data_IF_515255121498
#
_entry.id   IF_515255121498
#
_cell.length_a   1.000
_cell.length_b   1.000
_cell.length_c   1.000
_cell.angle_alpha   90.00
_cell.angle_beta   90.00
_cell.angle_gamma   90.00
#
_symmetry.space_group_name_H-M   'P 1'
#
loop_
_entity.id
_entity.type
_entity.pdbx_description
1 polymer ?
#
# COMPACT_ATOMS: atom_id res chain seq x y z
N UNK A 1 29.85 14.62 -5.14
CA UNK A 1 28.84 15.26 -4.39
C UNK A 1 27.32 14.58 -4.81
N UNK A 2 27.01 13.25 -3.48
CA UNK A 2 27.84 12.98 -2.02
C UNK A 2 26.31 13.24 -1.39
N UNK A 3 25.43 12.34 -1.45
CA UNK A 3 25.37 10.81 -1.85
C UNK A 3 25.31 10.17 -0.62
N UNK A 4 24.66 10.81 0.89
CA UNK A 4 24.63 9.90 1.74
C UNK A 4 23.93 8.79 1.90
N UNK A 5 24.13 7.53 1.23
CA UNK A 5 24.15 5.90 2.02
C UNK A 5 23.91 6.23 2.88
N UNK A 6 23.27 5.31 4.15
CA UNK A 6 23.19 4.94 5.07
C UNK A 6 24.28 3.79 5.14
N UNK A 7 24.94 3.72 6.50
CA UNK A 7 26.22 2.36 6.76
C UNK A 7 25.17 1.36 7.27
N UNK A 8 25.38 0.47 7.17
CA UNK A 8 24.66 -0.12 8.61
C UNK A 8 25.26 -0.46 9.86
N UNK A 9 24.45 -0.96 10.95
CA UNK A 9 25.14 -1.07 11.94
C UNK A 9 26.18 -2.24 12.00
N UNK A 10 27.19 -1.75 12.45
CA UNK A 10 28.45 -3.20 12.97
C UNK A 10 29.59 -1.97 12.73
N UNK A 11 29.79 -1.57 14.39
CA UNK A 11 31.31 -0.55 14.35
C UNK A 11 31.14 -0.56 15.92
N UNK A 12 31.28 -1.24 16.83
CA UNK A 12 31.27 -1.29 18.18
C UNK A 12 32.94 -0.56 17.85
N UNK A 13 33.03 0.73 18.64
CA UNK A 13 34.44 1.26 19.28
C UNK A 13 34.04 2.22 20.07
N UNK A 14 34.37 1.98 21.54
CA UNK A 14 34.23 2.55 23.10
C UNK A 14 34.47 4.15 22.58
N UNK A 15 34.05 5.17 23.08
CA UNK A 15 34.35 6.56 23.41
C UNK A 15 33.50 6.67 24.78
N UNK A 16 34.44 7.73 25.08
CA UNK A 16 33.99 7.94 26.80
C UNK A 16 32.84 8.85 27.58
N UNK A 17 32.51 8.44 28.94
CA UNK A 17 31.70 8.73 29.68
C UNK A 17 31.77 10.22 30.11
N UNK A 18 31.51 11.39 29.13
CA UNK A 18 31.67 12.44 29.83
C UNK A 18 30.03 12.87 29.40
N UNK A 19 29.08 13.02 29.63
CA UNK A 19 27.62 13.24 29.39
C UNK A 19 27.01 14.37 29.83
N UNK A 20 27.00 15.72 29.53
CA UNK A 20 26.06 16.80 29.92
C UNK A 20 24.75 16.66 29.42
N UNK A 21 23.68 15.84 30.17
CA UNK A 21 22.30 16.20 29.97
C UNK A 21 21.51 16.40 28.51
N UNK A 22 20.49 15.77 28.54
CA UNK A 22 19.00 15.29 27.84
C UNK A 22 18.85 16.94 27.25
N UNK A 23 18.37 17.01 25.96
CA UNK A 23 17.59 18.44 25.34
C UNK A 23 16.58 18.36 25.84
N UNK A 24 16.39 19.41 26.33
CA UNK A 24 14.90 20.13 26.97
C UNK A 24 14.40 19.23 26.04
N UNK A 25 12.71 19.00 27.16
CA UNK A 25 11.52 18.26 26.64
C UNK A 25 10.79 19.52 25.63
N UNK A 26 10.34 19.18 24.23
CA UNK A 26 9.77 19.78 23.25
C UNK A 26 8.59 20.61 23.79
N UNK A 27 8.55 20.58 25.06
CA UNK A 27 7.30 21.18 25.80
C UNK A 27 7.41 22.86 26.21
N UNK A 28 8.82 22.71 26.57
CA UNK A 28 9.74 24.02 27.26
C UNK A 28 9.56 24.71 26.19
N UNK A 29 9.95 24.60 24.90
CA UNK A 29 9.69 25.60 23.20
C UNK A 29 8.25 26.12 23.10
N UNK A 30 7.27 25.59 23.71
CA UNK A 30 6.24 26.36 23.17
C UNK A 30 5.42 27.55 24.17
N UNK A 31 6.75 27.75 25.26
CA UNK A 31 5.88 28.56 26.68
C UNK A 31 5.83 30.05 25.96
N UNK A 32 7.15 30.28 24.73
CA UNK A 32 7.63 31.86 24.13
C UNK A 32 6.79 32.47 22.91
N UNK A 33 5.96 31.98 22.08
CA UNK A 33 4.44 32.27 21.86
C UNK A 33 3.08 32.44 22.25
N UNK A 34 2.56 33.66 22.46
CA UNK A 34 1.43 33.83 23.24
C UNK A 34 0.57 33.06 23.13
N UNK A 35 -0.95 32.75 23.71
CA UNK A 35 -1.46 33.71 24.22
C UNK A 35 -1.84 35.04 23.66
N UNK A 36 -3.41 35.01 23.00
CA UNK A 36 -4.10 36.09 22.54
C UNK A 36 -5.02 35.48 21.97
N UNK A 37 -5.94 35.48 22.02
CA UNK A 37 -7.51 35.17 21.46
C UNK A 37 -7.66 34.01 20.80
N UNK A 38 -8.94 33.39 20.67
CA UNK A 38 -10.16 33.71 21.03
C UNK A 38 -11.03 32.42 21.86
N UNK A 39 -11.88 32.83 22.80
CA UNK A 39 -13.14 31.95 23.69
C UNK A 39 -13.89 31.78 22.42
N UNK A 40 -14.18 30.77 22.03
CA UNK A 40 -15.30 30.56 21.28
C UNK A 40 -16.67 29.25 22.07
N UNK A 41 -17.60 28.95 22.23
CA UNK A 41 -18.48 28.08 23.23
C UNK A 41 -18.23 26.52 22.64
N UNK A 42 -18.22 26.15 24.27
CA UNK A 42 -18.01 25.21 24.00
C UNK A 42 -19.40 24.19 24.35
N UNK A 43 -19.97 23.47 23.02
CA UNK A 43 -21.20 22.74 23.04
C UNK A 43 -20.84 21.54 24.33
N UNK A 44 -21.28 21.42 24.80
CA UNK A 44 -21.20 20.57 26.19
C UNK A 44 -22.90 19.22 25.42
N UNK A 45 -21.87 18.29 25.66
CA UNK A 45 -23.42 16.99 25.07
C UNK A 45 -22.43 16.12 23.55
N UNK A 46 -22.13 15.06 24.18
CA UNK A 46 -22.01 14.17 23.24
C UNK A 46 -20.76 12.75 24.32
N UNK A 47 -20.60 12.60 25.24
CA UNK A 47 -19.86 11.77 25.76
C UNK A 47 -20.35 10.50 26.42
N UNK A 48 -21.73 10.57 26.30
CA UNK A 48 -22.07 9.70 26.96
C UNK A 48 -22.63 8.35 26.28
N UNK A 49 -22.68 8.32 24.79
CA UNK A 49 -22.94 7.65 24.03
C UNK A 49 -22.00 5.98 24.13
N UNK A 50 -20.58 6.57 24.29
CA UNK A 50 -19.91 5.35 23.31
C UNK A 50 -19.06 4.54 24.49
N UNK A 51 -19.46 5.02 25.74
CA UNK A 51 -18.60 4.16 26.72
C UNK A 51 -19.99 2.82 27.31
N UNK A 52 -20.92 2.75 27.10
CA UNK A 52 -21.91 2.06 27.36
C UNK A 52 -21.65 0.82 25.87
N UNK A 53 -21.31 0.86 24.80
CA UNK A 53 -21.39 -0.16 24.15
C UNK A 53 -20.29 -0.94 23.91
N UNK A 54 -18.71 -0.06 24.43
CA UNK A 54 -17.61 -1.63 24.67
C UNK A 54 -17.63 -2.23 26.11
N UNK A 55 -19.30 -1.82 26.98
CA UNK A 55 -19.27 -3.25 28.52
C UNK A 55 -19.50 -4.35 27.55
N UNK A 56 -20.51 -4.34 26.67
CA UNK A 56 -21.51 -5.62 26.28
C UNK A 56 -20.85 -6.74 25.79
N UNK A 57 -19.72 -5.79 25.12
CA UNK A 57 -18.49 -7.19 24.21
C UNK A 57 -17.36 -8.09 25.13
N UNK A 58 -17.57 -7.62 26.65
CA UNK A 58 -16.70 -8.32 27.53
C UNK A 58 -17.63 -9.37 28.36
N UNK A 59 -18.74 -9.33 27.93
CA UNK A 59 -19.55 -10.82 28.77
C UNK A 59 -20.32 -11.40 27.92
N UNK A 60 -19.96 -12.59 27.96
CA UNK A 60 -21.14 -14.02 27.13
C UNK A 60 -20.99 -14.50 25.56
N UNK A 61 -20.46 -15.00 25.11
CA UNK A 61 -20.54 -15.68 23.75
C UNK A 61 -19.43 -16.95 23.90
N UNK A 62 -20.40 -17.88 24.63
CA UNK A 62 -19.08 -18.78 24.52
C UNK A 62 -19.65 -19.36 23.61
N UNK A 63 -18.69 -19.70 21.61
CA UNK A 63 -19.30 -20.33 20.69
C UNK A 63 -19.50 -21.54 20.87
N UNK A 64 -20.32 -21.85 19.77
CA UNK A 64 -21.10 -23.34 19.68
C UNK A 64 -19.91 -24.32 19.06
N UNK A 65 -19.96 -25.92 19.38
CA UNK A 65 -19.15 -26.94 18.85
C UNK A 65 -18.26 -27.00 18.24
N UNK A 66 -19.05 -26.32 16.86
CA UNK A 66 -18.50 -26.17 15.02
C UNK A 66 -17.59 -25.81 15.18
N UNK A 67 -16.92 -24.98 15.63
CA UNK A 67 -15.52 -24.12 15.35
C UNK A 67 -14.50 -24.36 15.83
N UNK A 68 -14.65 -25.16 17.21
CA UNK A 68 -13.62 -25.86 17.69
C UNK A 68 -12.81 -27.58 17.15
N UNK A 69 -13.45 -27.69 16.09
CA UNK A 69 -13.17 -28.97 15.16
C UNK A 69 -11.93 -28.57 14.23
N UNK A 70 -12.04 -27.19 13.78
CA UNK A 70 -10.68 -26.75 12.56
C UNK A 70 -9.75 -26.12 13.65
N UNK A 71 -9.91 -26.50 14.86
CA UNK A 71 -8.47 -25.91 15.38
C UNK A 71 -7.37 -27.04 16.01
N UNK A 72 -7.89 -28.17 15.38
CA UNK A 72 -7.12 -29.88 15.71
C UNK A 72 -6.25 -30.26 14.47
N UNK A 73 -5.98 -30.01 13.58
CA UNK A 73 -4.95 -30.20 11.86
C UNK A 73 -3.95 -29.30 12.25
N UNK A 74 -3.05 -29.34 13.29
CA UNK A 74 -1.87 -29.71 13.26
C UNK A 74 -0.67 -29.98 11.88
N UNK A 75 -0.06 -29.45 11.45
CA UNK A 75 1.04 -29.67 9.94
C UNK A 75 1.52 -31.13 9.93
N UNK A 76 0.55 -31.47 9.26
CA UNK A 76 1.54 -33.63 9.00
C UNK A 76 3.26 -33.07 8.91
N UNK A 77 3.95 -33.25 9.16
CA UNK A 77 5.29 -33.53 9.32
C UNK A 77 5.61 -33.61 7.99
N UNK A 78 5.30 -33.51 6.60
CA UNK A 78 5.98 -33.31 5.45
C UNK A 78 6.33 -32.60 4.27
N UNK A 79 5.97 -31.12 5.06
CA UNK A 79 6.07 -29.78 3.20
C UNK A 79 7.48 -29.27 3.90
N UNK A 80 8.11 -29.44 4.49
CA UNK A 80 9.86 -28.43 4.87
C UNK A 80 10.65 -29.21 3.84
N UNK A 81 10.60 -29.49 3.01
CA UNK A 81 11.47 -29.87 1.81
C UNK A 81 12.54 -29.33 0.75
N UNK A 82 11.48 -28.57 0.08
CA UNK A 82 12.04 -27.62 -1.42
C UNK A 82 10.89 -26.69 -1.60
N UNK A 83 11.13 -26.15 -2.71
CA UNK A 83 10.57 -25.03 -3.55
C UNK A 83 8.84 -25.28 -4.04
N UNK A 84 8.94 -26.73 -3.56
CA UNK A 84 7.42 -27.16 -4.12
C UNK A 84 6.53 -27.68 -3.05
N UNK A 85 7.11 -27.80 -1.89
CA UNK A 85 6.32 -27.64 -0.79
C UNK A 85 5.80 -26.95 -0.24
N UNK A 86 6.41 -25.61 0.11
CA UNK A 86 5.26 -24.51 0.34
C UNK A 86 4.71 -23.45 -0.83
N UNK A 87 4.87 -24.48 -2.11
CA UNK A 87 3.87 -23.69 -3.02
C UNK A 87 2.48 -24.66 -2.64
N UNK A 88 2.72 -26.04 -2.23
CA UNK A 88 1.77 -27.13 -2.27
C UNK A 88 0.79 -26.26 -1.00
N UNK A 89 1.81 -26.56 0.45
CA UNK A 89 1.21 -25.63 1.60
C UNK A 89 0.29 -24.59 1.14
N UNK A 90 0.82 -23.73 0.32
CA UNK A 90 0.24 -22.06 0.28
C UNK A 90 -0.67 -22.58 -0.89
N UNK A 91 -1.29 -23.31 -1.57
CA UNK A 91 -2.03 -23.92 -2.55
C UNK A 91 -3.71 -24.95 -1.42
N UNK A 92 -2.99 -25.22 -0.65
CA UNK A 92 -3.55 -26.16 -0.06
C UNK A 92 -4.50 -25.39 1.32
N UNK A 93 -3.89 -23.89 1.66
CA UNK A 93 -4.25 -23.31 2.72
C UNK A 93 -5.83 -23.06 2.47
N UNK A 94 -6.56 -22.55 3.82
CA UNK A 94 -8.04 -22.23 3.61
C UNK A 94 -8.33 -20.92 3.29
N UNK A 95 -7.83 -20.06 2.78
CA UNK A 95 -7.91 -19.19 2.49
C UNK A 95 -8.06 -19.11 0.51
N UNK A 96 -7.20 -19.93 0.14
CA UNK A 96 -7.73 -20.47 -1.05
C UNK A 96 -8.58 -21.14 -1.45
N UNK A 97 -9.16 -22.14 -0.32
CA UNK A 97 -10.30 -22.72 -0.59
C UNK A 97 -11.91 -22.12 -0.26
N UNK A 98 -11.58 -20.66 -0.05
CA UNK A 98 -12.28 -19.97 0.42
C UNK A 98 -12.37 -18.74 -0.82
N UNK A 99 -11.66 -18.88 -1.58
CA UNK A 99 -11.43 -17.85 -3.02
C UNK A 99 -12.21 -18.96 -4.08
N UNK A 100 -11.68 -20.24 -3.85
CA UNK A 100 -12.29 -20.91 -4.48
C UNK A 100 -13.87 -21.25 -4.82
N UNK A 101 -14.18 -21.27 -3.44
CA UNK A 101 -15.51 -21.34 -2.75
C UNK A 101 -16.59 -20.33 -3.26
N UNK A 102 -16.03 -19.17 -2.96
CA UNK A 102 -16.51 -17.67 -3.34
C UNK A 102 -16.37 -17.56 -4.89
N UNK A 103 -15.61 -17.74 -5.64
CA UNK A 103 -15.92 -18.28 -7.44
C UNK A 103 -17.12 -19.41 -7.70
N UNK A 104 -17.26 -20.32 -7.32
CA UNK A 104 -17.99 -21.25 -7.60
C UNK A 104 -19.81 -21.06 -6.77
N UNK A 105 -19.40 -20.14 -5.80
CA UNK A 105 -20.86 -19.36 -5.57
C UNK A 105 -20.92 -17.85 -6.00
N UNK A 106 -20.30 -16.88 -6.57
CA UNK A 106 -20.00 -16.30 -7.59
C UNK A 106 -21.31 -16.23 -9.03
N UNK A 107 -20.41 -17.56 -9.92
CA UNK A 107 -21.20 -18.56 -10.62
C UNK A 107 -22.36 -18.71 -10.66
N UNK A 108 -22.78 -19.05 -9.41
CA UNK A 108 -23.69 -19.66 -9.02
C UNK A 108 -25.16 -18.91 -9.15
N UNK A 109 -24.66 -18.02 -8.48
CA UNK A 109 -25.67 -16.71 -8.10
C UNK A 109 -25.78 -15.97 -9.17
N UNK A 110 -24.76 -15.85 -10.32
CA UNK A 110 -24.59 -14.95 -11.58
C UNK A 110 -25.17 -15.24 -12.62
N UNK A 111 -24.67 -17.03 -12.89
CA UNK A 111 -25.16 -17.97 -14.09
C UNK A 111 -24.26 -16.67 -15.35
N UNK A 112 -23.06 -15.99 -14.92
CA UNK A 112 -22.61 -15.66 -15.72
C UNK A 112 -21.11 -17.00 -16.05
N UNK A 113 -21.11 -16.32 -17.23
CA UNK A 113 -19.42 -16.91 -17.85
C UNK A 113 -18.47 -16.80 -17.03
N UNK A 114 -17.32 -18.01 -17.09
CA UNK A 114 -15.88 -18.61 -16.13
C UNK A 114 -15.25 -16.57 -15.91
N UNK A 115 -14.75 -16.43 -17.55
CA UNK A 115 -14.32 -15.09 -17.51
C UNK A 115 -14.95 -13.94 -16.97
N UNK A 116 -16.12 -14.03 -16.38
CA UNK A 116 -16.87 -12.65 -16.13
C UNK A 116 -17.09 -12.74 -14.88
N UNK A 117 -17.32 -14.17 -14.19
CA UNK A 117 -17.15 -14.52 -12.54
C UNK A 117 -15.64 -13.74 -11.99
N UNK A 118 -14.67 -14.13 -13.24
CA UNK A 118 -13.56 -13.78 -12.20
C UNK A 118 -12.76 -12.34 -12.67
N UNK A 119 -13.39 -11.70 -13.42
CA UNK A 119 -13.94 -10.12 -13.70
C UNK A 119 -13.83 -9.42 -12.02
N UNK A 120 -15.54 -9.84 -12.20
CA UNK A 120 -16.52 -9.41 -11.41
C UNK A 120 -15.93 -9.44 -10.05
N UNK A 121 -15.26 -11.03 -9.62
CA UNK A 121 -15.03 -11.32 -8.24
C UNK A 121 -13.69 -10.44 -8.28
N UNK A 122 -12.97 -10.51 -8.53
CA UNK A 122 -11.58 -9.60 -8.68
C UNK A 122 -12.45 -8.06 -8.37
N UNK A 123 -13.61 -7.72 -9.05
CA UNK A 123 -13.69 -6.35 -9.27
C UNK A 123 -14.37 -6.24 -7.84
N UNK A 124 -15.38 -7.13 -7.14
CA UNK A 124 -15.88 -7.12 -5.66
C UNK A 124 -14.85 -7.10 -4.00
N UNK A 125 -13.93 -8.02 -4.74
CA UNK A 125 -13.00 -7.66 -3.69
C UNK A 125 -12.44 -6.58 -3.66
N UNK A 126 -11.54 -6.19 -4.85
CA UNK A 126 -11.19 -5.16 -4.66
C UNK A 126 -12.01 -4.04 -3.88
N UNK A 127 -13.07 -3.80 -4.18
CA UNK A 127 -13.48 -2.54 -4.21
C UNK A 127 -14.12 -2.84 -2.26
N UNK A 128 -14.71 -3.84 -2.21
CA UNK A 128 -15.04 -4.02 -0.96
C UNK A 128 -13.42 -4.18 0.22
N UNK A 129 -12.23 -4.41 0.06
CA UNK A 129 -11.07 -4.57 0.82
C UNK A 129 -10.11 -2.92 -0.26
N UNK A 130 -9.69 -2.89 -0.99
CA UNK A 130 -8.67 -1.61 -1.69
C UNK A 130 -9.59 -0.52 -1.20
N UNK A 131 -10.51 -0.50 -1.71
CA UNK A 131 -11.31 0.77 -1.88
C UNK A 131 -11.58 1.46 -0.07
N UNK A 132 -11.83 1.29 0.99
CA UNK A 132 -12.18 1.81 2.08
C UNK A 132 -10.51 2.34 2.94
N UNK A 133 -9.60 0.86 2.56
CA UNK A 133 -8.13 0.84 2.86
C UNK A 133 -7.00 2.22 1.77
N UNK A 134 -7.56 2.73 0.89
CA UNK A 134 -6.91 3.19 -0.10
C UNK A 134 -7.58 4.71 0.06
N UNK A 135 -8.67 4.92 0.70
CA UNK A 135 -9.33 5.60 1.30
C UNK A 135 -8.84 6.33 2.79
N UNK A 136 -8.24 5.49 3.60
CA UNK A 136 -7.48 5.44 4.67
C UNK A 136 -6.38 6.07 4.56
N UNK A 137 -5.78 4.89 3.53
CA UNK A 137 -4.14 5.60 2.91
C UNK A 137 -4.18 7.26 2.64
N UNK A 138 -5.37 7.36 1.72
CA UNK A 138 -5.41 8.90 1.42
C UNK A 138 -5.63 10.13 2.33
N UNK A 139 -6.17 9.66 3.39
CA UNK A 139 -5.98 10.52 4.78
C UNK A 139 -4.69 10.52 5.08
N UNK A 140 -4.14 9.44 5.40
CA UNK A 140 -3.06 9.34 5.95
C UNK A 140 -1.89 10.28 5.70
N UNK A 141 -1.68 10.11 4.39
CA UNK A 141 -0.68 10.30 2.94
C UNK A 141 -1.36 12.13 3.12
N UNK A 142 -2.31 12.50 2.90
CA UNK A 142 -2.66 13.78 3.21
C UNK A 142 -2.38 15.10 4.47
N UNK A 143 -2.91 14.46 5.85
CA UNK A 143 -1.75 14.50 7.07
C UNK A 143 -0.68 15.20 7.01
N UNK A 144 0.09 13.80 6.64
CA UNK A 144 1.57 13.95 6.32
C UNK A 144 2.04 15.02 5.57
N UNK A 145 1.23 15.04 4.48
CA UNK A 145 1.85 16.72 3.75
C UNK A 145 1.64 17.47 4.19
N UNK A 146 0.31 18.14 4.86
CA UNK A 146 0.34 18.67 5.99
C UNK A 146 1.19 19.05 6.77
N UNK A 147 1.49 18.06 7.02
CA UNK A 147 2.72 18.03 8.13
C UNK A 147 4.25 18.47 7.98
N UNK A 148 4.70 18.57 6.29
CA UNK A 148 5.63 18.68 5.82
C UNK A 148 6.45 20.32 6.26
N UNK A 149 5.31 20.97 6.19
CA UNK A 149 5.78 22.42 6.16
C UNK A 149 6.41 22.74 7.97
N UNK A 150 5.52 22.12 9.17
CA UNK A 150 6.08 22.13 10.21
C UNK A 150 7.04 21.29 10.40
N UNK A 151 7.39 19.82 9.97
CA UNK A 151 8.31 19.56 10.08
C UNK A 151 9.61 20.22 9.52
N UNK A 152 9.29 20.85 8.39
CA UNK A 152 10.75 21.85 7.85
C UNK A 152 11.44 22.70 8.33
N UNK A 153 9.91 23.59 9.47
CA UNK A 153 10.46 24.46 10.08
C UNK A 153 11.32 24.08 11.44
N UNK A 154 10.99 23.17 11.94
CA UNK A 154 11.22 22.65 12.99
C UNK A 154 13.19 21.95 12.65
N UNK A 155 12.79 21.42 11.52
CA UNK A 155 14.65 21.32 10.84
C UNK A 155 15.32 22.36 10.60
N UNK A 156 14.86 23.74 10.04
CA UNK A 156 15.57 24.92 10.00
C UNK A 156 16.01 24.82 11.72
N UNK A 157 15.01 24.99 12.73
CA UNK A 157 15.75 25.51 14.00
C UNK A 157 16.48 24.32 15.05
N UNK A 158 16.02 23.43 14.61
CA UNK A 158 17.24 22.29 15.19
C UNK A 158 18.55 22.29 14.61
N UNK A 159 18.56 22.67 12.80
CA UNK A 159 19.82 22.80 12.29
C UNK A 159 20.69 24.16 13.53
N UNK A 160 19.93 25.41 13.30
CA UNK A 160 20.62 26.46 14.16
C UNK A 160 21.26 25.77 15.59
N UNK A 161 20.27 25.37 16.32
CA UNK A 161 20.55 25.03 17.74
C UNK A 161 22.15 24.21 17.62
N UNK A 162 21.82 22.61 16.31
CA UNK A 162 22.65 22.10 16.60
C UNK A 162 24.42 22.36 16.46
N UNK A 163 24.18 23.76 15.33
CA UNK A 163 25.40 24.41 14.39
C UNK A 163 25.72 25.51 15.62
N UNK A 164 24.67 26.53 16.82
CA UNK A 164 25.63 26.47 17.95
C UNK A 164 25.94 25.90 18.56
N UNK A 165 25.73 24.68 18.89
CA UNK A 165 25.99 24.25 20.43
C UNK A 165 27.52 23.75 19.42
N UNK A 166 27.70 23.15 18.23
CA UNK A 166 28.50 22.41 17.78
C UNK A 166 29.86 23.56 17.84
N UNK A 167 29.26 24.80 17.49
CA UNK A 167 30.77 25.67 17.69
C UNK A 167 31.16 26.03 18.99
N UNK A 168 30.16 25.74 20.36
CA UNK A 168 30.52 26.35 21.64
C UNK A 168 31.32 25.14 21.94
N UNK A 169 31.26 23.26 21.77
CA UNK A 169 31.55 22.37 23.03
C UNK A 169 32.95 22.10 21.10
N UNK A 170 33.30 22.84 20.51
CA UNK A 170 33.82 22.06 19.65
C UNK A 170 33.74 20.81 18.82
N UNK A 171 32.30 20.96 18.52
CA UNK A 171 31.61 19.14 18.15
C UNK A 171 32.48 18.64 16.59
N UNK A 172 33.02 17.42 16.42
CA UNK A 172 33.60 17.06 15.09
C UNK A 172 31.88 16.88 14.31
N UNK A 173 32.05 16.99 13.00
CA UNK A 173 31.10 17.24 12.11
C UNK A 173 30.26 15.87 11.59
N UNK A 174 30.91 15.07 12.51
CA UNK A 174 30.14 13.21 12.36
C UNK A 174 29.64 14.07 13.52
N UNK A 175 29.72 13.63 14.87
CA UNK A 175 28.95 14.16 15.89
C UNK A 175 27.88 14.94 15.69
N UNK A 176 27.81 16.74 14.86
CA UNK A 176 26.75 17.46 15.24
C UNK A 176 25.85 16.28 14.27
N UNK A 177 25.95 16.03 13.02
CA UNK A 177 25.40 15.22 11.95
C UNK A 177 24.71 14.32 12.51
N UNK A 178 25.06 13.16 13.95
CA UNK A 178 24.71 12.25 14.21
C UNK A 178 23.13 12.99 14.99
N UNK A 179 23.60 14.21 15.91
CA UNK A 179 23.03 14.82 16.71
C UNK A 179 21.64 15.22 16.54
N UNK A 180 21.81 16.01 15.26
CA UNK A 180 21.04 16.44 14.18
C UNK A 180 19.83 15.22 13.49
N UNK A 181 20.47 13.93 13.60
CA UNK A 181 19.80 12.79 12.65
C UNK A 181 18.40 12.05 14.08
N UNK A 182 19.14 11.44 15.31
CA UNK A 182 18.70 11.53 16.22
C UNK A 182 18.07 12.50 17.30
N UNK A 183 17.97 13.53 17.27
CA UNK A 183 17.35 14.69 17.28
C UNK A 183 15.90 14.99 16.45
N UNK A 184 16.03 14.86 15.09
CA UNK A 184 15.10 15.04 13.91
C UNK A 184 14.15 13.87 14.19
N UNK A 185 14.84 12.85 14.50
CA UNK A 185 14.16 11.48 14.28
C UNK A 185 13.09 11.41 15.65
N UNK A 186 13.30 11.71 16.86
CA UNK A 186 12.94 11.74 17.84
C UNK A 186 11.21 13.35 17.65
N UNK A 187 11.78 14.13 17.17
CA UNK A 187 10.57 14.95 16.76
C UNK A 187 10.16 14.61 15.76
N UNK A 188 10.29 14.04 14.91
CA UNK A 188 8.82 13.85 13.62
C UNK A 188 8.35 12.49 14.34
N UNK A 189 8.80 11.47 15.38
CA UNK A 189 8.48 10.70 15.40
C UNK A 189 7.30 11.18 16.64
N UNK A 190 7.67 11.85 17.60
CA UNK A 190 6.71 13.02 18.30
C UNK A 190 5.13 13.06 17.55
N UNK A 191 6.09 13.56 16.51
CA UNK A 191 4.95 14.84 15.65
C UNK A 191 3.54 13.65 15.17
N UNK A 192 4.47 12.35 14.57
CA UNK A 192 3.73 11.14 14.22
C UNK A 192 2.67 10.66 15.01
N UNK A 193 3.01 10.74 16.11
CA UNK A 193 1.73 10.07 17.70
C UNK A 193 1.18 10.80 17.72
N UNK A 194 1.54 12.61 18.00
CA UNK A 194 0.14 13.24 18.45
C UNK A 194 -0.79 13.67 16.84
N UNK A 195 -0.45 12.92 15.81
CA UNK A 195 -1.27 13.07 14.96
C UNK A 195 -1.99 12.09 14.32
N UNK A 196 -1.36 10.99 14.85
CA UNK A 196 -1.58 8.94 14.87
C UNK A 196 -1.64 9.22 13.22
N UNK A 197 -0.86 9.64 12.82
CA UNK A 197 0.19 9.56 11.30
C UNK A 197 1.29 8.84 11.12
N UNK A 198 1.04 7.63 11.48
CA UNK A 198 2.28 6.67 11.46
C UNK A 198 2.10 6.21 10.19
N UNK A 199 3.70 6.55 9.18
CA UNK A 199 3.83 5.77 8.03
C UNK A 199 3.73 4.42 7.17
N UNK A 200 3.83 3.62 8.53
CA UNK A 200 3.55 2.33 7.92
C UNK A 200 2.01 1.94 8.17
N UNK A 201 1.48 2.81 8.72
CA UNK A 201 -0.41 2.52 8.40
C UNK A 201 -0.91 2.67 7.00
N UNK A 202 0.35 3.75 6.33
CA UNK A 202 -0.02 3.82 4.62
C UNK A 202 0.65 2.66 3.94
N UNK A 203 1.38 1.45 4.85
CA UNK A 203 1.93 0.55 4.29
C UNK A 203 0.76 -0.58 3.87
N UNK A 204 0.01 -0.44 5.04
CA UNK A 204 -0.86 -1.69 5.34
C UNK A 204 -1.69 -1.74 4.09
N UNK A 205 -2.15 -1.10 3.02
CA UNK A 205 -2.62 -1.50 1.34
C UNK A 205 -1.91 -2.68 0.94
N UNK A 206 -0.62 -2.28 1.22
CA UNK A 206 0.54 -3.53 0.25
C UNK A 206 0.41 -4.71 0.73
N UNK A 207 0.53 -5.03 2.52
CA UNK A 207 0.28 -6.00 3.56
C UNK A 207 -0.74 -6.57 3.33
N UNK A 208 -2.31 -6.24 2.98
CA UNK A 208 -3.04 -6.92 2.59
C UNK A 208 -3.76 -7.14 0.84
N UNK A 209 -2.93 -6.35 0.16
CA UNK A 209 -3.30 -6.76 -1.31
C UNK A 209 -2.40 -7.71 -2.10
N UNK A 210 -1.22 -7.94 -1.53
CA UNK A 210 -0.06 -8.65 -2.12
C UNK A 210 -0.40 -9.71 -1.43
N UNK A 211 -0.43 -10.35 -0.54
CA UNK A 211 -1.27 -11.84 0.07
C UNK A 211 -2.51 -12.26 -0.81
N UNK A 212 -3.57 -11.59 -0.30
CA UNK A 212 -4.68 -11.97 -1.34
C UNK A 212 -4.35 -11.82 -2.79
N UNK A 213 -3.75 -10.83 -3.61
CA UNK A 213 -3.53 -10.97 -5.04
C UNK A 213 -2.84 -12.71 -5.24
N UNK A 214 -1.98 -13.16 -4.02
CA UNK A 214 -1.50 -14.49 -4.13
C UNK A 214 -2.25 -15.55 -4.63
N UNK A 215 -3.25 -15.46 -3.46
CA UNK A 215 -4.09 -16.60 -2.29
C UNK A 215 -4.89 -16.88 -4.36
N UNK A 216 -5.72 -15.69 -4.32
CA UNK A 216 -6.56 -15.76 -5.74
C UNK A 216 -6.33 -16.60 -7.12
N UNK A 217 -4.65 -15.63 -6.99
CA UNK A 217 -3.88 -16.46 -8.23
C UNK A 217 -3.63 -17.82 -8.40
N UNK A 218 -3.55 -18.20 -6.75
CA UNK A 218 -3.46 -19.97 -6.47
C UNK A 218 -4.40 -20.66 -6.92
N UNK A 219 -5.79 -19.57 -6.19
CA UNK A 219 -7.23 -20.69 -6.00
C UNK A 219 -7.31 -20.38 -7.80
N UNK A 220 -7.36 -19.75 -8.76
CA UNK A 220 -7.33 -19.84 -9.94
C UNK A 220 -6.51 -20.71 -10.96
N UNK A 221 -5.47 -21.07 -10.17
CA UNK A 221 -4.29 -22.07 -10.97
C UNK A 221 -5.11 -23.48 -10.59
N UNK A 222 -5.63 -23.58 -9.34
CA UNK A 222 -5.45 -25.06 -8.87
C UNK A 222 -7.19 -24.89 -9.91
N UNK A 223 -8.26 -24.47 -9.92
CA UNK A 223 -9.30 -24.56 -10.88
C UNK A 223 -8.69 -24.80 -12.51
N UNK A 224 -7.58 -24.02 -12.75
CA UNK A 224 -7.29 -24.69 -14.06
C UNK A 224 -6.81 -25.70 -14.24
N UNK A 225 -6.01 -26.34 -13.57
CA UNK A 225 -5.45 -27.74 -13.84
C UNK A 225 -6.39 -28.92 -13.31
N UNK A 226 -7.55 -28.54 -12.37
CA UNK A 226 -8.31 -29.30 -12.27
C UNK A 226 -8.11 -29.90 -10.81
N UNK A 227 -7.77 -29.19 -9.89
CA UNK A 227 -7.89 -29.33 -8.73
C UNK A 227 -8.88 -29.00 -7.47
N UNK A 228 -9.42 -28.13 -8.32
CA UNK A 228 -11.41 -27.90 -7.82
C UNK A 228 -12.64 -29.15 -8.77
N UNK A 229 -11.75 -29.73 -8.96
CA UNK A 229 -12.78 -31.04 -9.54
C UNK A 229 -13.05 -30.77 -11.02
N UNK A 230 -13.61 -32.10 -12.12
CA UNK A 230 -13.30 -31.71 -13.35
C UNK A 230 -14.65 -30.64 -13.94
N UNK A 231 -15.80 -30.67 -13.30
CA UNK A 231 -16.76 -29.82 -13.24
C UNK A 231 -16.62 -28.78 -13.82
N UNK A 232 -15.73 -27.44 -12.26
CA UNK A 232 -15.09 -26.78 -12.57
C UNK A 232 -14.55 -26.04 -13.69
N UNK A 233 -13.43 -27.40 -14.21
CA UNK A 233 -12.23 -27.39 -14.95
C UNK A 233 -12.43 -27.45 -16.67
N UNK A 234 -14.24 -28.06 -16.62
CA UNK A 234 -14.86 -27.96 -17.46
C UNK A 234 -15.32 -26.78 -18.11
N UNK A 235 -15.89 -25.90 -17.13
CA UNK A 235 -16.66 -24.52 -17.26
C UNK A 235 -15.64 -23.64 -17.53
N UNK A 236 -13.98 -23.75 -17.00
CA UNK A 236 -13.22 -22.80 -17.29
C UNK A 236 -12.43 -23.13 -18.62
N UNK A 237 -12.65 -24.50 -19.02
CA UNK A 237 -12.57 -25.10 -20.46
C UNK A 237 -13.23 -24.33 -21.92
N UNK A 238 -14.46 -24.15 -21.69
CA UNK A 238 -15.37 -23.61 -22.33
C UNK A 238 -15.80 -21.92 -22.02
N UNK A 239 -15.61 -21.96 -20.85
CA UNK A 239 -16.34 -20.74 -20.44
C UNK A 239 -15.33 -19.24 -20.50
N UNK A 240 -14.45 -19.29 -21.59
CA UNK A 240 -13.91 -18.13 -22.00
C UNK A 240 -14.46 -17.14 -23.12
N UNK A 241 -13.96 -16.11 -23.59
CA UNK A 241 -14.30 -15.12 -24.08
C UNK A 241 -13.42 -14.39 -25.55
N UNK A 242 -14.22 -13.81 -26.70
CA UNK A 242 -13.07 -13.41 -27.50
C UNK A 242 -12.37 -14.50 -28.37
N UNK A 243 -11.19 -13.93 -27.84
CA UNK A 243 -9.63 -14.57 -28.75
C UNK A 243 -9.39 -15.97 -27.77
N UNK A 244 -9.63 -16.21 -26.09
CA UNK A 244 -9.08 -16.99 -25.34
C UNK A 244 -10.60 -17.47 -24.84
N UNK A 245 -11.09 -18.75 -25.58
CA UNK A 245 -11.95 -19.51 -25.20
C UNK A 245 -11.63 -20.85 -24.04
N UNK A 246 -10.50 -20.89 -24.01
CA UNK A 246 -10.00 -21.74 -22.98
C UNK A 246 -8.96 -20.93 -22.13
N UNK A 247 -9.72 -21.03 -20.84
CA UNK A 247 -8.99 -20.35 -19.28
C UNK A 247 -8.30 -21.02 -18.62
N UNK A 248 -7.98 -22.11 -19.49
CA UNK A 248 -7.00 -23.25 -18.67
C UNK A 248 -5.63 -23.63 -18.95
N UNK A 249 -5.78 -22.89 -20.11
CA UNK A 249 -4.62 -22.70 -21.21
C UNK A 249 -3.69 -21.45 -21.20
N UNK A 250 -2.41 -21.60 -21.60
CA UNK A 250 -2.00 -20.18 -21.76
C UNK A 250 -2.03 -19.64 -22.95
N UNK A 251 -2.28 -17.82 -23.12
CA UNK A 251 -2.72 -17.19 -23.82
C UNK A 251 -1.83 -17.43 -25.16
N UNK A 252 -2.11 -17.96 -26.27
CA UNK A 252 -1.19 -18.01 -27.27
C UNK A 252 -1.37 -17.12 -28.17
N UNK A 253 -2.24 -15.81 -27.81
CA UNK A 253 -2.54 -14.53 -28.84
C UNK A 253 -1.37 -13.64 -28.46
N UNK A 254 -0.89 -13.47 -27.41
CA UNK A 254 0.08 -12.56 -26.28
C UNK A 254 -0.98 -11.54 -26.24
N UNK A 255 -2.49 -11.69 -26.54
CA UNK A 255 -3.32 -10.14 -26.17
C UNK A 255 -3.43 -10.04 -24.69
N UNK A 256 -3.33 -11.16 -23.84
CA UNK A 256 -3.81 -10.50 -22.74
C UNK A 256 -2.35 -10.34 -21.74
N UNK A 257 -1.65 -11.25 -21.83
CA UNK A 257 -0.32 -10.69 -21.12
C UNK A 257 0.85 -8.93 -21.55
N UNK A 258 0.19 -9.17 -23.14
CA UNK A 258 0.69 -7.29 -23.51
C UNK A 258 -0.18 -6.49 -22.98
N UNK A 259 -1.37 -6.52 -22.86
CA UNK A 259 -2.18 -5.64 -22.18
C UNK A 259 -2.71 -5.59 -20.88
N UNK A 260 -1.42 -6.92 -20.06
CA UNK A 260 -1.20 -6.71 -18.68
C UNK A 260 -0.23 -5.68 -18.43
N UNK A 261 0.51 -6.32 -19.52
CA UNK A 261 1.50 -5.04 -19.19
C UNK A 261 1.32 -3.77 -19.52
N UNK A 262 1.17 -3.26 -20.36
CA UNK A 262 0.97 -2.15 -20.40
C UNK A 262 0.26 -1.12 -19.53
N UNK A 263 -1.13 -1.79 -18.97
CA UNK A 263 -1.59 -1.69 -18.16
C UNK A 263 -0.85 -1.39 -16.66
N UNK A 264 -0.51 -2.55 -16.05
CA UNK A 264 0.73 -1.85 -15.18
C UNK A 264 1.77 -0.78 -15.36
N UNK A 265 2.36 -0.65 -16.68
CA UNK A 265 2.84 0.32 -16.77
C UNK A 265 2.03 1.85 -16.80
N UNK A 266 1.00 1.54 -17.15
CA UNK A 266 0.46 3.08 -17.35
C UNK A 266 0.12 3.10 -15.71
N UNK A 267 -0.40 2.24 -15.15
CA UNK A 267 -0.94 2.17 -13.00
C UNK A 267 1.13 3.27 -13.23
N UNK A 268 2.02 2.43 -13.08
CA UNK A 268 3.27 3.22 -12.82
C UNK A 268 3.29 4.69 -13.16
N UNK A 269 3.33 5.21 -14.66
CA UNK A 269 3.77 6.08 -14.88
C UNK A 269 2.53 7.09 -14.20
N UNK A 270 0.86 7.04 -14.20
CA UNK A 270 0.21 7.70 -13.31
C UNK A 270 0.47 7.56 -12.05
N UNK A 271 1.52 7.00 -11.02
CA UNK A 271 1.76 7.20 -10.08
C UNK A 271 3.26 7.71 -9.62
N UNK A 272 3.77 8.15 -11.13
CA UNK A 272 5.12 8.41 -11.45
C UNK A 272 4.83 10.31 -11.65
N UNK A 273 3.53 10.78 -12.08
CA UNK A 273 3.26 11.35 -12.19
C UNK A 273 2.54 12.67 -11.01
N UNK A 274 1.92 12.15 -10.06
CA UNK A 274 1.45 12.23 -9.09
C UNK A 274 2.67 12.98 -7.91
N UNK A 275 3.39 12.60 -8.17
CA UNK A 275 3.95 13.39 -7.28
C UNK A 275 5.01 14.64 -7.82
N UNK A 276 4.52 15.42 -6.97
CA UNK A 276 4.66 16.98 -6.76
C UNK A 276 5.97 17.65 -6.12
N UNK A 277 6.98 16.43 -5.53
CA UNK A 277 8.01 16.60 -5.08
C UNK A 277 9.29 16.40 -5.36
N UNK A 278 10.29 17.14 -5.42
CA UNK A 278 11.77 16.82 -6.19
C UNK A 278 11.96 15.24 -5.71
N UNK A 279 11.88 14.44 -6.50
CA UNK A 279 12.30 13.03 -6.52
C UNK A 279 13.58 12.86 -5.90
N UNK A 280 13.76 12.27 -4.89
CA UNK A 280 14.75 11.37 -4.41
C UNK A 280 15.78 10.38 -5.28
N UNK A 281 16.51 10.35 -5.22
CA UNK A 281 17.29 9.22 -5.91
C UNK A 281 17.08 7.75 -6.06
N UNK A 282 16.80 7.42 -4.72
CA UNK A 282 15.48 5.93 -4.19
C UNK A 282 14.02 6.06 -4.81
N UNK A 283 13.54 6.79 -4.74
CA UNK A 283 12.22 6.76 -5.52
C UNK A 283 12.83 6.79 -6.89
N UNK A 284 13.33 7.57 -7.68
CA UNK A 284 13.58 6.93 -9.36
C UNK A 284 14.07 5.42 -9.29
N UNK A 285 14.75 5.27 -8.45
CA UNK A 285 15.39 3.40 -8.96
C UNK A 285 14.01 2.87 -9.05
N UNK A 286 13.37 3.26 -7.49
CA UNK A 286 12.23 2.37 -7.31
C UNK A 286 11.28 2.44 -8.59
N UNK A 287 11.00 3.37 -9.29
CA UNK A 287 10.09 3.68 -10.30
C UNK A 287 10.64 3.13 -11.08
N UNK A 288 11.53 3.19 -11.70
CA UNK A 288 12.44 2.48 -12.93
C UNK A 288 12.68 0.61 -12.88
N UNK A 289 12.11 0.27 -11.23
CA UNK A 289 12.23 -1.23 -11.04
C UNK A 289 10.76 -1.71 -11.59
N UNK A 290 9.47 -0.72 -10.67
CA UNK A 290 8.50 -1.18 -11.38
C UNK A 290 8.23 -0.91 -12.80
N UNK A 291 8.86 0.37 -13.40
CA UNK A 291 8.54 -0.28 -15.12
C UNK A 291 9.28 -1.53 -15.75
N UNK A 292 10.60 -1.72 -15.07
CA UNK A 292 10.84 -3.27 -15.53
C UNK A 292 9.90 -4.43 -15.09
N UNK A 293 9.57 -4.26 -13.78
CA UNK A 293 8.66 -5.77 -13.43
C UNK A 293 7.61 -5.42 -14.72
N UNK A 294 6.92 -4.37 -14.68
CA UNK A 294 5.56 -4.48 -15.75
C UNK A 294 5.85 -4.63 -17.01
N UNK A 295 7.65 -4.59 -17.70
CA UNK A 295 7.79 -5.34 -19.01
C UNK A 295 8.29 -6.86 -18.82
N UNK A 296 8.73 -7.27 -17.73
CA UNK A 296 8.93 -8.72 -17.28
C UNK A 296 7.46 -9.63 -17.09
N UNK A 297 6.33 -8.79 -16.89
CA UNK A 297 5.48 -9.65 -16.38
C UNK A 297 4.84 -10.16 -17.24
N UNK A 298 5.22 -9.67 -18.93
CA UNK A 298 4.19 -9.80 -19.46
C UNK A 298 5.12 -11.16 -20.28
N UNK A 299 6.38 -11.90 -20.52
CA UNK A 299 7.02 -12.98 -20.44
C UNK A 299 6.16 -14.07 -19.20
N UNK A 300 6.09 -13.50 -18.29
CA UNK A 300 5.29 -14.35 -17.06
C UNK A 300 4.29 -14.79 -17.01
N UNK A 301 3.27 -13.80 -17.80
CA UNK A 301 1.77 -13.68 -17.93
C UNK A 301 1.07 -14.64 -19.10
N UNK A 302 2.62 -15.10 -20.13
CA UNK A 302 2.03 -15.39 -21.39
C UNK A 302 2.53 -17.01 -21.27
N UNK A 303 3.49 -17.38 -19.79
CA UNK A 303 3.46 -19.24 -19.33
C UNK A 303 2.68 -19.99 -18.33
N UNK A 304 1.55 -18.90 -17.73
CA UNK A 304 0.20 -19.17 -17.00
C UNK A 304 -0.76 -19.17 -17.62
N UNK A 305 -2.08 -20.01 -17.09
CA UNK A 305 -3.50 -20.26 -17.34
C UNK A 305 -3.71 -18.48 -17.74
N UNK A 306 -4.91 -18.83 -18.82
CA UNK A 306 -5.32 -17.13 -19.37
C UNK A 306 -6.44 -16.97 -18.21
N UNK A 307 -6.71 -17.65 -17.53
CA UNK A 307 -7.99 -17.47 -16.13
C UNK A 307 -6.91 -16.52 -15.22
N UNK A 308 -5.47 -16.61 -15.07
CA UNK A 308 -4.73 -15.91 -13.94
C UNK A 308 -4.30 -14.72 -14.73
N UNK A 309 -4.38 -14.63 -15.71
CA UNK A 309 -3.72 -13.50 -16.82
C UNK A 309 -4.52 -12.49 -16.97
N UNK A 310 -5.96 -13.19 -17.13
CA UNK A 310 -7.42 -12.23 -16.67
C UNK A 310 -7.49 -11.33 -15.35
N UNK A 311 -7.20 -12.39 -14.64
CA UNK A 311 -7.49 -11.89 -13.02
C UNK A 311 -6.61 -10.36 -12.91
N UNK A 312 -5.41 -10.95 -13.25
CA UNK A 312 -4.40 -9.95 -12.90
C UNK A 312 -4.30 -8.78 -13.87
N UNK A 313 -5.18 -8.76 -15.02
CA UNK A 313 -5.66 -7.62 -15.76
C UNK A 313 -6.33 -7.08 -15.24
N UNK A 314 -7.89 -7.72 -14.68
CA UNK A 314 -8.74 -6.97 -14.39
C UNK A 314 -8.83 -6.12 -13.14
N UNK A 315 -7.54 -7.27 -12.46
CA UNK A 315 -7.13 -6.71 -10.87
C UNK A 315 -6.47 -5.46 -11.49
N UNK A 316 -5.67 -4.90 -12.50
CA UNK A 316 -5.22 -3.61 -12.47
C UNK A 316 -6.10 -3.06 -12.99
N UNK A 317 -6.73 -2.80 -13.56
CA UNK A 317 -7.63 -1.86 -14.16
C UNK A 317 -8.59 -1.68 -13.35
N UNK A 318 -9.19 -2.10 -12.48
CA UNK A 318 -9.68 -1.81 -10.54
C UNK A 318 -9.29 -0.79 -10.47
N UNK A 319 -7.90 -1.66 -10.05
CA UNK A 319 -7.13 -0.75 -9.42
C UNK A 319 -6.26 0.78 -10.01
N UNK A 320 -6.16 0.70 -10.81
CA UNK A 320 -6.43 2.15 -12.05
C UNK A 320 -7.59 2.57 -11.58
N UNK A 321 -8.78 2.29 -11.80
CA UNK A 321 -9.88 2.96 -11.53
C UNK A 321 -10.13 3.64 -10.00
N UNK A 322 -10.41 3.11 -9.05
CA UNK A 322 -9.89 2.73 -7.82
C UNK A 322 -8.73 4.55 -7.60
N UNK A 323 -7.84 4.29 -8.08
CA UNK A 323 -6.82 5.43 -8.27
C UNK A 323 -7.00 6.53 -8.49
N UNK A 324 -7.98 6.69 -9.93
CA UNK A 324 -8.49 7.73 -10.67
C UNK A 324 -9.66 7.95 -9.51
N UNK A 325 -10.90 7.55 -9.19
CA UNK A 325 -11.46 7.66 -8.48
C UNK A 325 -11.41 8.66 -7.25
N UNK A 326 -10.11 7.82 -5.99
CA UNK A 326 -9.63 8.46 -5.40
C UNK A 326 -8.98 9.86 -5.38
N UNK A 327 -8.48 9.85 -6.95
CA UNK A 327 -8.38 11.41 -7.39
C UNK A 327 -9.27 12.40 -7.68
N UNK A 328 -10.84 11.88 -7.93
CA UNK A 328 -11.76 12.94 -7.98
C UNK A 328 -11.94 13.90 -6.79
N UNK A 329 -12.16 15.33 -6.94
CA UNK A 329 -12.18 16.36 -5.24
C UNK A 329 -13.72 15.86 -4.87
N UNK A 330 -14.38 15.25 -6.04
CA UNK A 330 -15.71 15.00 -5.14
C UNK A 330 -15.79 13.55 -4.34
N UNK A 331 -14.94 12.66 -4.87
CA UNK A 331 -14.99 11.30 -3.69
C UNK A 331 -13.50 11.79 -2.86
N UNK A 332 -12.94 12.35 -2.93
CA UNK A 332 -11.68 12.85 -1.64
C UNK A 332 -12.88 13.42 -0.21
N UNK A 333 -14.18 14.41 -1.06
CA UNK A 333 -14.95 14.90 0.00
C UNK A 333 -15.91 14.00 0.23
N UNK A 334 -16.72 12.51 -0.40
CA UNK A 334 -17.01 12.12 0.05
C UNK A 334 -16.43 10.95 1.40
N UNK A 335 -15.29 10.77 0.91
CA UNK A 335 -13.94 9.89 1.51
C UNK A 335 -13.46 10.74 2.93
N UNK A 336 -14.47 11.88 3.17
CA UNK A 336 -13.81 12.96 4.06
C UNK A 336 -12.10 13.00 3.97
N UNK A 337 -11.26 12.79 3.03
CA UNK A 337 -10.16 13.28 2.86
C UNK A 337 -9.56 14.70 3.05
N UNK A 338 -8.76 15.56 3.82
CA UNK A 338 -7.91 16.72 4.18
C UNK A 338 -7.37 17.29 2.81
N UNK A 339 -8.09 18.21 2.74
CA UNK A 339 -7.41 19.34 1.30
C UNK A 339 -5.46 19.30 1.95
N UNK A 340 -4.66 19.11 0.88
CA UNK A 340 -3.75 19.43 0.67
C UNK A 340 -3.02 20.58 -0.27
N UNK A 341 -1.75 21.53 -0.25
CA UNK A 341 -1.51 22.65 -0.37
C UNK A 341 -1.56 21.54 -2.29
N UNK A 342 -1.05 20.02 -2.14
CA UNK A 342 -1.03 19.86 -3.45
C UNK A 342 -2.16 18.89 -4.49
N UNK A 343 -3.15 19.24 -3.90
CA UNK A 343 -4.35 19.03 -4.43
C UNK A 343 -4.88 20.02 -5.06
N UNK A 344 -4.95 19.71 -6.73
CA UNK A 344 -5.55 20.68 -7.98
C UNK A 344 -6.91 20.54 -8.23
N UNK A 345 -7.85 21.55 -8.50
CA UNK A 345 -9.39 21.75 -9.05
C UNK A 345 -9.64 21.14 -9.75
N UNK A 346 -8.39 20.53 -10.73
CA UNK A 346 -8.52 20.20 -12.05
C UNK A 346 -7.74 18.38 -12.05
N UNK A 347 -7.66 17.65 -11.42
CA UNK A 347 -6.90 16.75 -11.30
C UNK A 347 -6.43 15.85 -12.51
N UNK A 348 -7.74 15.65 -13.46
CA UNK A 348 -6.99 14.91 -14.38
C UNK A 348 -6.29 15.57 -15.70
N UNK A 349 -7.27 16.96 -15.98
CA UNK A 349 -6.21 17.69 -16.77
C UNK A 349 -4.53 17.95 -16.78
N UNK A 350 -4.18 17.90 -14.95
CA UNK A 350 -2.99 18.24 -14.50
C UNK A 350 -2.31 16.40 -15.09
N UNK A 351 -2.98 15.54 -15.16
CA UNK A 351 -2.08 14.79 -15.04
C UNK A 351 -1.95 14.32 -16.47
N UNK A 352 -3.09 14.54 -17.55
CA UNK A 352 -2.44 14.44 -18.93
C UNK A 352 -1.77 15.75 -19.12
N UNK A 353 -1.86 17.08 -18.69
CA UNK A 353 -0.76 17.99 -19.24
C UNK A 353 0.91 17.28 -18.39
N UNK A 354 0.71 16.85 -17.30
CA UNK A 354 2.42 16.37 -16.65
C UNK A 354 2.84 15.02 -17.68
N UNK A 355 1.71 14.22 -18.05
CA UNK A 355 2.21 13.05 -18.97
C UNK A 355 2.75 13.80 -20.51
N UNK A 356 2.04 14.61 -20.76
CA UNK A 356 2.37 15.15 -22.43
C UNK A 356 3.56 16.27 -22.37
N UNK A 357 4.18 16.89 -21.48
CA UNK A 357 5.23 17.30 -20.94
C UNK A 357 6.45 16.26 -20.48
N UNK A 358 5.92 15.34 -20.03
CA UNK A 358 6.98 14.42 -19.89
C UNK A 358 7.28 13.68 -21.08
N UNK A 359 6.70 13.05 -22.18
CA UNK A 359 6.92 12.66 -23.18
C UNK A 359 7.34 14.08 -24.49
N UNK A 360 6.51 15.15 -24.51
CA UNK A 360 7.32 16.07 -25.22
C UNK A 360 8.71 16.54 -25.17
N UNK A 361 8.84 16.73 -23.74
CA UNK A 361 10.47 16.50 -23.49
C UNK A 361 11.44 16.01 -23.96
N UNK A 362 10.83 14.91 -24.19
CA UNK A 362 12.11 13.48 -24.62
C UNK A 362 12.11 13.33 -26.17
N UNK A 363 11.53 13.82 -26.71
CA UNK A 363 10.99 14.22 -28.39
C UNK A 363 11.93 14.99 -28.37
N UNK A 364 12.68 16.31 -27.46
CA UNK A 364 13.47 17.40 -28.12
C UNK A 364 15.12 17.04 -27.52
N UNK A 365 15.43 15.87 -27.48
CA UNK A 365 16.81 15.88 -26.86
C UNK A 365 17.23 14.70 -27.77
N UNK A 366 16.44 14.29 -29.02
CA UNK A 366 17.24 13.10 -29.99
C UNK A 366 17.39 13.89 -31.23
#
# INVERSE_FOLDING_TARGET
MGGVSLPSAEAFGAVPSSIPGPVRPWRALRRHHGRGAARGPRTRGGEEGAAGMWRLARAGARAPPALAAAAGAGPGSGALGGPEGWYEWAAQSAPVHWAEGGLAALQEATGLPCWAAIAGGAAVLRTAVTLPLAAHQGRLLAKLENLQPEIKELAQRLRYEVSVRGKQLGWSEKVARFHFAKNMRRIVSELYVRDNCHPFKATVLLWVQVPMWVCVSLALRNCSVGACGPAVQEQFSSGGALWFTDLTAPDSTWILPVSLGLVNLLVVEIFASQRKMPVSRFQRIVTHFFRAVSVVMIPIAATVPSSMALYWLSSSLVGLCHNLLLRSPAFRRLCCIPRTKSDSDTPYRDMVAALATRYSFRKQQH
#
